data_IF_935899636869
#
_entry.id   IF_935899636869
#
_cell.length_a   1.000
_cell.length_b   1.000
_cell.length_c   1.000
_cell.angle_alpha   90.00
_cell.angle_beta   90.00
_cell.angle_gamma   90.00
#
_symmetry.space_group_name_H-M   'P 1'
#
loop_
_entity.id
_entity.type
_entity.pdbx_description
1 polymer ?
#
# COMPACT_ATOMS: atom_id res chain seq x y z
N UNK A 1 -4.95 -28.73 -21.34
CA UNK A 1 -5.55 -28.49 -20.23
C UNK A 1 -5.54 -27.89 -19.18
N UNK A 2 -4.10 -28.28 -18.06
CA UNK A 2 -4.33 -28.13 -16.72
C UNK A 2 -3.14 -26.37 -16.98
N UNK A 3 -2.23 -26.11 -17.81
CA UNK A 3 -1.59 -25.32 -18.51
C UNK A 3 -2.46 -24.41 -19.15
N UNK A 4 -2.93 -24.50 -20.35
CA UNK A 4 -3.97 -23.61 -21.03
C UNK A 4 -4.33 -22.87 -19.78
N UNK A 5 -5.44 -23.45 -18.78
CA UNK A 5 -6.25 -22.74 -18.16
C UNK A 5 -5.23 -21.93 -17.22
N UNK A 6 -4.13 -22.19 -16.97
CA UNK A 6 -3.60 -21.30 -16.13
C UNK A 6 -2.99 -20.07 -17.12
N UNK A 7 -2.51 -20.21 -18.36
CA UNK A 7 -2.30 -19.10 -19.11
C UNK A 7 -3.49 -18.09 -19.81
N UNK A 8 -4.55 -18.43 -19.38
CA UNK A 8 -6.31 -18.19 -19.72
C UNK A 8 -6.40 -17.15 -18.51
N UNK A 9 -5.96 -17.59 -17.28
CA UNK A 9 -6.52 -16.81 -16.20
C UNK A 9 -5.08 -15.87 -15.64
N UNK A 10 -3.77 -15.93 -16.66
CA UNK A 10 -2.92 -15.14 -16.26
C UNK A 10 -3.02 -13.53 -17.38
N UNK A 11 -3.70 -13.44 -18.36
CA UNK A 11 -4.51 -13.02 -19.51
C UNK A 11 -5.71 -12.23 -18.82
N UNK A 12 -6.24 -12.95 -17.95
CA UNK A 12 -7.52 -11.86 -17.41
C UNK A 12 -6.95 -11.29 -16.36
N UNK A 13 -5.95 -11.64 -15.57
CA UNK A 13 -5.28 -10.84 -14.88
C UNK A 13 -4.46 -9.92 -14.97
N UNK A 14 -4.03 -10.15 -16.08
CA UNK A 14 -3.25 -9.26 -16.83
C UNK A 14 -4.10 -7.95 -17.37
N UNK A 15 -5.23 -8.26 -17.88
CA UNK A 15 -6.38 -7.34 -18.78
C UNK A 15 -7.17 -6.71 -17.43
N UNK A 16 -7.41 -7.10 -16.30
CA UNK A 16 -8.14 -6.54 -14.99
C UNK A 16 -7.44 -5.59 -14.83
N UNK A 17 -5.89 -6.06 -13.93
CA UNK A 17 -4.94 -4.92 -13.70
C UNK A 17 -4.47 -3.76 -14.87
N UNK A 18 -4.51 -3.70 -15.95
CA UNK A 18 -4.67 -2.71 -16.90
C UNK A 18 -5.80 -1.56 -17.10
N UNK A 19 -7.21 -2.43 -16.96
CA UNK A 19 -8.40 -1.61 -16.84
C UNK A 19 -8.43 -0.70 -15.26
N UNK A 20 -7.63 -1.36 -13.86
CA UNK A 20 -7.49 -0.88 -13.18
C UNK A 20 -6.70 0.42 -12.98
N UNK A 21 -5.37 0.19 -13.80
CA UNK A 21 -4.54 1.48 -13.52
C UNK A 21 -4.84 2.34 -14.52
N UNK A 22 -5.86 2.48 -15.93
CA UNK A 22 -6.36 3.24 -16.49
C UNK A 22 -7.28 3.84 -15.99
N UNK A 23 -8.54 3.29 -15.16
CA UNK A 23 -9.78 4.07 -14.88
C UNK A 23 -9.24 4.38 -13.37
N UNK A 24 -8.88 3.64 -12.14
CA UNK A 24 -8.39 3.84 -10.92
C UNK A 24 -7.67 5.05 -10.94
N UNK A 25 -6.15 4.17 -11.06
CA UNK A 25 -5.09 5.53 -11.13
C UNK A 25 -5.01 6.70 -11.66
N UNK A 26 -5.65 6.90 -13.04
CA UNK A 26 -5.89 8.17 -13.66
C UNK A 26 -7.35 8.96 -12.88
N UNK A 27 -8.23 8.32 -12.39
CA UNK A 27 -9.12 9.41 -11.74
C UNK A 27 -8.72 9.37 -10.56
N UNK A 28 -8.12 8.86 -9.30
CA UNK A 28 -7.68 9.58 -8.25
C UNK A 28 -6.25 8.92 -8.19
N UNK A 29 -5.37 9.77 -8.65
CA UNK A 29 -3.94 9.61 -8.34
C UNK A 29 -3.17 8.91 -6.77
N UNK A 30 -3.85 10.08 -6.10
CA UNK A 30 -3.73 9.84 -4.35
C UNK A 30 -4.15 8.87 -3.53
N UNK A 31 -4.92 7.89 -4.09
CA UNK A 31 -5.96 6.66 -3.37
C UNK A 31 -5.32 5.61 -2.80
N UNK A 32 -3.84 5.10 -3.39
CA UNK A 32 -2.77 4.71 -2.81
C UNK A 32 -1.48 5.56 -1.68
N UNK A 33 -1.38 6.55 -2.19
CA UNK A 33 -0.83 7.68 -1.16
C UNK A 33 -1.50 7.92 0.35
N UNK A 34 -2.82 8.23 0.23
CA UNK A 34 -3.17 7.94 1.87
C UNK A 34 -3.12 6.98 2.66
N UNK A 35 -2.44 5.57 2.38
CA UNK A 35 -2.27 4.07 2.72
C UNK A 35 -0.71 3.92 3.52
N UNK A 36 0.27 5.19 3.03
CA UNK A 36 1.43 4.86 3.25
C UNK A 36 1.82 5.38 4.23
N UNK A 37 0.89 5.81 5.67
CA UNK A 37 1.60 6.87 7.00
C UNK A 37 1.51 6.57 7.71
N UNK A 38 1.28 4.86 8.05
CA UNK A 38 0.45 3.83 9.40
C UNK A 38 1.43 3.34 9.79
N UNK A 39 2.13 3.56 10.77
CA UNK A 39 3.19 2.73 11.66
C UNK A 39 2.09 3.13 12.98
N UNK A 40 1.94 2.08 13.36
CA UNK A 40 0.72 1.84 14.37
C UNK A 40 0.95 1.54 15.56
N UNK A 41 1.44 2.26 17.01
CA UNK A 41 1.92 1.66 18.41
C UNK A 41 0.63 0.59 18.50
N UNK A 42 1.02 -0.69 19.01
CA UNK A 42 0.33 -1.33 19.61
C UNK A 42 -0.79 -0.85 20.59
N UNK A 43 -0.54 0.05 21.73
CA UNK A 43 -1.63 0.53 22.75
C UNK A 43 -2.57 1.62 21.73
N UNK A 44 -2.28 1.61 20.65
CA UNK A 44 -3.25 2.70 19.50
C UNK A 44 -3.79 1.31 18.38
N UNK A 45 -4.24 0.60 18.67
CA UNK A 45 -4.68 -0.50 17.69
C UNK A 45 -6.31 -0.20 18.01
N UNK A 46 -6.59 -0.55 19.42
CA UNK A 46 -8.00 0.12 19.49
C UNK A 46 -8.22 0.97 19.08
N UNK A 47 -7.88 2.41 19.24
CA UNK A 47 -8.10 3.37 19.04
C UNK A 47 -8.00 4.02 17.97
N UNK A 48 -7.30 3.23 16.74
CA UNK A 48 -7.11 3.98 15.79
C UNK A 48 -8.50 2.98 14.59
N UNK A 49 -9.19 1.40 15.40
CA UNK A 49 -9.58 0.87 14.33
C UNK A 49 -11.15 1.51 14.68
N UNK A 50 -11.05 2.37 16.24
CA UNK A 50 -12.31 2.87 16.84
C UNK A 50 -12.32 4.35 15.99
N UNK A 51 -11.53 5.00 15.65
CA UNK A 51 -10.77 6.20 15.49
C UNK A 51 -11.21 6.25 13.80
N UNK A 52 -11.39 5.74 13.03
CA UNK A 52 -11.97 4.97 11.37
C UNK A 52 -10.66 5.40 10.71
N UNK A 53 -9.47 5.19 10.72
CA UNK A 53 -8.22 5.17 10.66
C UNK A 53 -7.94 4.08 9.74
N UNK A 54 -8.40 2.49 10.48
CA UNK A 54 -7.96 1.74 9.27
C UNK A 54 -9.88 0.89 9.82
N UNK A 55 -9.84 0.70 8.50
CA UNK A 55 -11.16 -0.04 8.19
C UNK A 55 -11.53 -1.81 7.52
N UNK A 56 -12.51 -2.15 8.04
CA UNK A 56 -12.03 -3.99 7.75
C UNK A 56 -12.19 -3.90 6.14
N UNK A 57 -11.29 -4.50 5.66
CA UNK A 57 -11.57 -4.45 4.23
C UNK A 57 -11.34 -6.03 3.84
N UNK A 58 -12.16 -6.33 2.33
CA UNK A 58 -11.91 -7.55 1.49
C UNK A 58 -11.32 -7.14 0.32
N UNK A 59 -10.62 -6.72 0.86
CA UNK A 59 -9.36 -6.51 -0.48
C UNK A 59 -8.60 -7.75 -0.67
N UNK A 60 -8.39 -8.25 -2.69
CA UNK A 60 -7.59 -9.09 -2.20
C UNK A 60 -5.81 -8.96 -2.55
N UNK A 61 -6.50 -7.41 -2.26
CA UNK A 61 -4.40 -7.20 -2.07
C UNK A 61 -3.96 -7.03 -0.45
N UNK A 62 -3.36 -8.21 -0.12
CA UNK A 62 -3.01 -7.79 1.28
C UNK A 62 -1.10 -8.03 1.33
N UNK A 63 -0.76 -7.25 2.59
CA UNK A 63 0.49 -7.10 2.97
C UNK A 63 0.53 -7.78 4.52
N UNK A 64 2.45 -8.46 4.93
CA UNK A 64 2.68 -9.05 6.00
C UNK A 64 2.70 -7.94 6.82
N UNK A 65 1.90 -8.15 8.39
CA UNK A 65 2.21 -7.42 9.44
C UNK A 65 2.52 -7.82 10.37
N UNK A 66 4.08 -6.98 10.91
CA UNK A 66 4.82 -7.48 12.11
C UNK A 66 5.21 -6.60 13.08
N UNK A 67 5.34 -7.16 14.40
CA UNK A 67 5.13 -6.35 15.54
C UNK A 67 7.13 -5.90 15.57
N UNK A 68 7.19 -4.74 16.11
CA UNK A 68 8.84 -4.23 16.37
C UNK A 68 8.66 -3.87 17.38
N UNK A 69 9.39 -4.26 18.51
CA UNK A 69 9.36 -3.93 19.81
C UNK A 69 11.05 -3.00 19.99
N UNK A 70 10.58 -1.90 19.77
CA UNK A 70 12.03 -1.21 20.18
C UNK A 70 12.11 0.03 21.46
N UNK A 71 11.14 -0.55 22.88
CA UNK A 71 10.62 0.29 24.22
C UNK A 71 9.75 0.40 24.22
N UNK A 72 8.62 0.97 22.85
CA UNK A 72 7.59 0.79 22.67
C UNK A 72 6.84 0.15 21.60
N UNK A 73 6.11 -0.80 21.68
CA UNK A 73 5.72 -1.58 20.00
C UNK A 73 4.90 -1.27 19.30
N UNK A 74 4.98 -1.54 18.02
CA UNK A 74 4.55 -0.84 16.74
C UNK A 74 4.39 -1.64 15.94
N UNK A 75 3.30 -1.64 15.69
CA UNK A 75 3.01 -2.60 14.25
C UNK A 75 3.34 -1.93 13.14
N UNK A 76 4.02 -2.82 11.89
CA UNK A 76 4.35 -2.45 11.08
C UNK A 76 4.21 -3.06 10.07
N UNK A 77 3.49 -2.58 8.78
CA UNK A 77 2.92 -3.56 7.66
C UNK A 77 4.18 -3.17 6.46
N UNK A 78 4.33 -3.90 6.19
CA UNK A 78 5.31 -4.65 5.21
C UNK A 78 5.07 -4.45 3.59
N UNK A 79 4.89 -2.81 3.45
CA UNK A 79 4.61 -1.93 1.97
C UNK A 79 5.38 -2.67 0.78
N UNK A 80 6.74 -3.14 1.08
CA UNK A 80 7.72 -4.22 0.05
C UNK A 80 7.21 -4.22 -1.17
N UNK A 81 6.33 -5.23 -1.38
CA UNK A 81 6.01 -5.84 -2.79
C UNK A 81 4.60 -5.01 -3.30
N UNK A 82 4.38 -3.87 -2.70
CA UNK A 82 2.75 -3.17 -3.02
C UNK A 82 4.25 -1.92 -3.37
N UNK A 83 5.44 -1.14 -2.77
CA UNK A 83 5.58 -0.35 -3.52
C UNK A 83 6.53 -1.01 -4.60
N UNK A 84 7.30 -2.12 -4.85
CA UNK A 84 7.56 -2.15 -6.16
C UNK A 84 6.85 -2.65 -7.48
N UNK A 85 5.46 -3.09 -6.82
CA UNK A 85 4.11 -3.11 -8.32
C UNK A 85 4.21 -1.49 -7.92
N UNK A 86 3.95 -0.20 -7.55
CA UNK A 86 3.84 0.82 -7.89
C UNK A 86 4.72 1.74 -8.71
N UNK A 87 4.95 2.15 -9.72
CA UNK A 87 5.36 3.25 -10.30
C UNK A 87 5.33 4.20 -9.07
N UNK A 88 6.90 4.91 -8.65
CA UNK A 88 7.55 5.69 -7.86
C UNK A 88 7.25 6.71 -8.31
N UNK A 89 6.12 7.74 -8.29
CA UNK A 89 6.55 8.96 -8.87
C UNK A 89 7.53 9.65 -7.43
N UNK A 90 8.55 10.11 -7.92
CA UNK A 90 9.50 10.88 -7.24
C UNK A 90 9.29 12.70 -7.44
N UNK A 91 8.98 13.40 -6.27
CA UNK A 91 8.81 14.80 -6.38
C UNK A 91 10.13 15.27 -5.39
N UNK A 92 10.94 16.51 -6.11
CA UNK A 92 12.04 17.01 -6.09
C UNK A 92 12.52 17.47 -4.49
N UNK A 93 12.18 16.70 -3.46
CA UNK A 93 12.53 16.95 -1.80
C UNK A 93 13.68 17.76 -1.72
N UNK A 94 14.01 18.92 -1.69
CA UNK A 94 15.25 19.81 -0.89
C UNK A 94 15.96 19.70 -0.16
N UNK A 95 17.18 19.30 0.03
CA UNK A 95 18.04 19.19 1.03
C UNK A 95 18.08 20.06 2.20
N UNK A 96 18.18 18.87 3.16
CA UNK A 96 17.88 20.48 4.57
C UNK A 96 18.78 21.49 4.35
N UNK A 97 20.11 21.73 3.81
CA UNK A 97 20.85 22.85 3.29
C UNK A 97 20.36 24.01 2.83
N UNK A 98 19.55 23.33 1.60
CA UNK A 98 18.78 24.26 0.38
C UNK A 98 17.70 24.92 1.37
N UNK A 99 17.49 24.51 2.10
CA UNK A 99 16.14 24.99 2.86
C UNK A 99 16.52 26.01 4.11
N UNK A 100 17.57 26.63 4.59
CA UNK A 100 18.25 26.97 5.65
C UNK A 100 19.18 28.05 5.52
N UNK A 101 18.61 28.34 3.76
CA UNK A 101 19.07 29.85 3.41
C UNK A 101 18.36 30.81 4.30
#
# INVERSE_FOLDING_TARGET
MKQEILIENFEQINSLKNSIINHLCSDIPNAFWHRKRHVVPIQMTYKIIHELLIRPSKSPWNCEVFYVNSGTPRLVINYKLLNTALQCIRHHIPNKKDLLK
#
